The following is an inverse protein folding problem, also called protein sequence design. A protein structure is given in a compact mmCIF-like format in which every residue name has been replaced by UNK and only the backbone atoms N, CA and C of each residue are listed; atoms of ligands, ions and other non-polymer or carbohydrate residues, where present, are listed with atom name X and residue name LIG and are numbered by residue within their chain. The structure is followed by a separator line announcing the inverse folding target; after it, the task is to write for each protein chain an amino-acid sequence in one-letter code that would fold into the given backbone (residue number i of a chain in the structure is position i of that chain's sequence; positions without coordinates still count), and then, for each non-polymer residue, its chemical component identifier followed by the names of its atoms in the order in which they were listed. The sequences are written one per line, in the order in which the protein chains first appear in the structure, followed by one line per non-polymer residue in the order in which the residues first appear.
data_IF_046376682328
#
_entry.id   IF_046376682328
#
_cell.length_a   1.000
_cell.length_b   1.000
_cell.length_c   1.000
_cell.angle_alpha   90.00
_cell.angle_beta   90.00
_cell.angle_gamma   90.00
#
_symmetry.space_group_name_H-M   'P 1'
#
loop_
_entity.id
_entity.type
_entity.pdbx_description
1 polymer ?
#
# COMPACT_ATOMS: atom_id res chain seq x y z
N UNK A 1 -21.47 -10.58 -14.64
CA UNK A 1 -20.91 -10.25 -13.31
C UNK A 1 -20.13 -12.32 -13.61
N UNK A 2 -19.08 -12.49 -13.01
CA UNK A 2 -18.48 -13.74 -13.14
C UNK A 2 -18.49 -13.85 -12.20
N UNK A 3 -18.10 -15.37 -12.04
CA UNK A 3 -17.99 -16.38 -10.87
C UNK A 3 -16.74 -17.89 -10.84
N UNK A 4 -16.11 -17.41 -10.08
CA UNK A 4 -15.17 -18.32 -9.56
C UNK A 4 -15.58 -19.46 -8.41
N UNK A 5 -15.71 -20.54 -8.60
CA UNK A 5 -15.93 -21.43 -7.45
C UNK A 5 -15.15 -22.60 -7.19
N UNK A 6 -14.96 -22.29 -5.59
CA UNK A 6 -13.90 -23.35 -4.95
C UNK A 6 -14.61 -24.42 -3.70
N UNK A 7 -14.17 -25.70 -3.99
CA UNK A 7 -14.39 -26.84 -2.87
C UNK A 7 -13.23 -26.71 -1.86
N UNK A 8 -13.36 -26.97 -0.49
CA UNK A 8 -12.31 -26.94 0.02
C UNK A 8 -12.81 -28.37 0.99
N UNK A 9 -11.27 -28.94 1.50
CA UNK A 9 -11.65 -30.27 2.63
C UNK A 9 -11.30 -29.43 3.93
N UNK A 10 -11.12 -28.22 4.04
CA UNK A 10 -11.11 -27.69 5.92
C UNK A 10 -12.24 -26.47 5.41
N UNK A 11 -13.56 -26.91 5.59
CA UNK A 11 -14.29 -25.93 5.45
C UNK A 11 -14.75 -24.81 7.09
N UNK A 12 -13.87 -25.29 8.73
CA UNK A 12 -13.62 -24.48 9.53
C UNK A 12 -13.03 -23.20 9.42
N UNK A 13 -12.25 -23.49 8.37
CA UNK A 13 -11.14 -22.06 7.69
C UNK A 13 -11.64 -20.78 7.54
N UNK A 14 -13.06 -21.04 7.00
CA UNK A 14 -13.45 -20.12 6.86
C UNK A 14 -14.49 -19.15 7.14
N UNK A 15 -13.71 -18.82 8.81
CA UNK A 15 -14.77 -17.60 9.46
C UNK A 15 -14.96 -16.41 8.33
N UNK A 16 -15.98 -15.49 8.96
CA UNK A 16 -16.81 -14.40 8.28
C UNK A 16 -15.79 -13.29 8.57
N UNK A 17 -14.75 -13.35 9.34
CA UNK A 17 -14.06 -12.10 9.19
C UNK A 17 -12.56 -12.42 8.17
N UNK A 18 -12.35 -14.08 8.34
CA UNK A 18 -11.22 -14.32 7.09
C UNK A 18 -11.79 -14.04 5.68
N UNK A 19 -13.08 -14.10 4.99
CA UNK A 19 -14.31 -13.73 3.75
C UNK A 19 -13.84 -12.23 3.76
N UNK A 20 -13.85 -11.50 5.04
CA UNK A 20 -14.29 -10.07 4.88
C UNK A 20 -12.35 -9.40 3.86
N UNK A 21 -11.74 -10.34 3.96
CA UNK A 21 -10.20 -10.02 3.39
C UNK A 21 -10.08 -10.38 2.47
N UNK A 22 -10.30 -11.58 1.74
CA UNK A 22 -10.51 -12.17 0.80
C UNK A 22 -10.93 -11.35 -0.66
N UNK A 23 -9.88 -10.91 -1.68
CA UNK A 23 -10.42 -10.45 -3.05
C UNK A 23 -9.87 -11.26 -3.78
N UNK A 24 -10.25 -10.55 -5.50
CA UNK A 24 -9.83 -10.96 -6.46
C UNK A 24 -9.09 -10.15 -7.43
N UNK A 25 -8.26 -10.52 -7.74
CA UNK A 25 -7.42 -9.33 -8.58
C UNK A 25 -7.54 -9.80 -10.38
N UNK A 26 -7.21 -8.90 -10.94
CA UNK A 26 -7.16 -8.54 -12.37
C UNK A 26 -5.39 -9.08 -12.51
N UNK A 27 -4.85 -9.14 -13.77
CA UNK A 27 -3.51 -8.99 -13.99
C UNK A 27 -2.75 -7.97 -13.87
N UNK A 28 -3.47 -6.86 -13.69
CA UNK A 28 -2.83 -5.48 -13.17
C UNK A 28 -2.79 -5.45 -11.57
N UNK A 29 -3.14 -6.35 -10.93
CA UNK A 29 -2.64 -6.97 -9.68
C UNK A 29 -3.88 -5.63 -8.67
N UNK A 30 -4.52 -5.20 -9.32
CA UNK A 30 -5.89 -4.08 -8.58
C UNK A 30 -6.58 -5.41 -8.38
N UNK A 31 -7.15 -5.31 -6.53
CA UNK A 31 -8.78 -5.28 -6.15
C UNK A 31 -9.71 -5.43 -6.95
N UNK A 32 -10.56 -6.07 -6.95
CA UNK A 32 -11.84 -5.99 -7.92
C UNK A 32 -13.32 -5.98 -6.54
N UNK A 33 -13.84 -5.05 -6.98
CA UNK A 33 -14.89 -5.37 -5.64
C UNK A 33 -16.19 -6.53 -6.31
N UNK A 34 -16.08 -7.48 -4.93
CA UNK A 34 -16.58 -8.43 -5.66
C UNK A 34 -17.75 -9.06 -4.23
N UNK A 35 -18.49 -10.18 -4.56
CA UNK A 35 -18.77 -10.76 -3.26
C UNK A 35 -18.71 -11.89 -3.09
N UNK A 36 -18.40 -12.86 -1.70
CA UNK A 36 -18.01 -13.97 -1.85
C UNK A 36 -18.72 -14.95 -1.05
N UNK A 37 -19.39 -15.57 -1.22
CA UNK A 37 -20.69 -16.25 -0.68
C UNK A 37 -20.07 -17.52 -0.46
N UNK A 38 -20.32 -17.99 1.22
CA UNK A 38 -20.19 -19.68 1.35
C UNK A 38 -21.46 -20.18 1.27
N UNK A 39 -21.29 -21.29 0.39
CA UNK A 39 -21.99 -22.07 -0.40
C UNK A 39 -22.44 -23.48 0.80
N UNK A 40 -23.28 -24.42 0.66
CA UNK A 40 -23.67 -25.24 1.22
C UNK A 40 -22.28 -26.55 0.73
N UNK A 41 -21.79 -26.46 -0.44
CA UNK A 41 -21.44 -27.29 -1.16
C UNK A 41 -19.72 -26.49 -1.50
N UNK A 42 -19.57 -25.66 -1.48
CA UNK A 42 -18.37 -24.47 -2.49
C UNK A 42 -18.68 -23.03 -1.32
N UNK A 43 -17.19 -22.23 -1.71
CA UNK A 43 -16.77 -21.13 -1.97
C UNK A 43 -16.97 -20.52 -3.25
N UNK A 44 -18.31 -19.89 -3.26
CA UNK A 44 -18.81 -18.93 -4.17
C UNK A 44 -17.96 -17.40 -4.54
N UNK A 45 -17.00 -16.79 -5.30
CA UNK A 45 -16.87 -15.37 -5.33
C UNK A 45 -17.17 -14.73 -6.96
N UNK A 46 -17.68 -14.09 -6.86
CA UNK A 46 -18.64 -13.17 -7.45
C UNK A 46 -18.16 -11.90 -8.09
N UNK A 47 -17.65 -11.72 -9.19
CA UNK A 47 -16.56 -10.10 -10.14
C UNK A 47 -16.87 -9.80 -10.99
N UNK A 48 -17.06 -8.27 -11.00
CA UNK A 48 -17.81 -7.56 -12.00
C UNK A 48 -17.41 -8.01 -13.35
N UNK A 49 -16.11 -8.16 -13.81
CA UNK A 49 -16.12 -9.20 -14.86
C UNK A 49 -16.00 -10.49 -15.59
N UNK A 50 -15.97 -11.06 -16.56
CA UNK A 50 -16.17 -12.56 -16.91
C UNK A 50 -14.86 -12.76 -17.40
N UNK A 51 -13.34 -12.04 -17.01
CA UNK A 51 -12.12 -11.92 -17.08
C UNK A 51 -11.60 -13.21 -15.97
N UNK A 52 -10.26 -14.12 -16.49
CA UNK A 52 -9.59 -14.86 -15.69
C UNK A 52 -9.03 -13.54 -13.94
N UNK A 53 -8.43 -14.59 -13.52
CA UNK A 53 -8.45 -13.24 -11.47
C UNK A 53 -7.98 -14.37 -10.88
N UNK A 54 -6.94 -13.92 -9.58
CA UNK A 54 -6.29 -14.34 -8.85
C UNK A 54 -7.13 -14.11 -7.55
N UNK A 55 -7.26 -15.68 -7.22
CA UNK A 55 -8.46 -15.27 -5.66
C UNK A 55 -7.19 -14.92 -4.86
N UNK A 56 -6.95 -14.39 -3.85
CA UNK A 56 -6.93 -13.73 -2.70
C UNK A 56 -7.23 -14.21 -1.43
N UNK A 57 -6.77 -15.08 -0.54
CA UNK A 57 -7.23 -15.54 0.69
C UNK A 57 -6.29 -15.50 1.89
N UNK A 58 -6.84 -15.22 3.14
CA UNK A 58 -6.09 -15.16 4.31
C UNK A 58 -5.74 -17.05 4.70
N UNK A 59 -4.48 -17.41 4.36
CA UNK A 59 -3.88 -18.55 4.63
C UNK A 59 -3.25 -18.97 6.21
N UNK A 60 -3.69 -20.12 6.88
CA UNK A 60 -3.17 -20.42 8.25
C UNK A 60 -2.20 -20.79 8.13
N UNK A 61 -1.08 -20.68 8.11
CA UNK A 61 0.24 -21.36 7.98
C UNK A 61 0.41 -21.75 9.72
N UNK A 62 0.84 -23.07 10.24
CA UNK A 62 1.73 -23.16 11.25
C UNK A 62 2.73 -22.66 11.63
N UNK A 63 3.99 -22.66 10.54
CA UNK A 63 5.02 -22.33 10.72
C UNK A 63 5.10 -20.79 10.32
N UNK A 64 4.25 -20.48 9.85
CA UNK A 64 4.38 -18.78 9.19
C UNK A 64 3.14 -17.57 9.53
N UNK A 65 2.34 -18.43 10.73
CA UNK A 65 1.12 -17.04 10.93
C UNK A 65 0.30 -17.03 9.97
N UNK A 66 -0.43 -16.21 9.66
CA UNK A 66 -1.61 -15.80 8.73
C UNK A 66 -1.13 -14.79 7.82
N UNK A 67 -1.12 -15.73 6.67
CA UNK A 67 -0.30 -14.46 5.36
C UNK A 67 -1.82 -15.15 3.93
N UNK A 68 -1.88 -13.54 3.27
CA UNK A 68 -2.65 -13.81 2.56
C UNK A 68 -2.17 -14.29 1.48
N UNK A 69 -2.46 -15.46 1.09
CA UNK A 69 -2.00 -15.92 -0.42
C UNK A 69 -2.81 -16.33 -1.87
N UNK A 70 -2.41 -15.67 -2.79
CA UNK A 70 -3.15 -15.89 -4.00
C UNK A 70 -3.09 -17.07 -4.57
N UNK A 71 -4.16 -17.85 -5.43
CA UNK A 71 -3.99 -18.72 -5.96
C UNK A 71 -3.40 -18.42 -7.58
N UNK A 72 -3.72 -19.43 -8.35
CA UNK A 72 -3.09 -18.89 -9.53
C UNK A 72 -4.41 -18.44 -10.92
N UNK A 73 -3.73 -17.76 -11.85
CA UNK A 73 -5.27 -16.51 -12.52
C UNK A 73 -6.16 -18.03 -12.97
N UNK A 74 -7.49 -17.81 -12.54
CA UNK A 74 -8.34 -18.67 -12.69
C UNK A 74 -9.70 -17.90 -13.61
N UNK A 75 -10.06 -19.27 -14.92
CA UNK A 75 -11.47 -18.58 -15.41
C UNK A 75 -12.26 -19.05 -14.81
N UNK A 76 -13.57 -18.51 -15.18
CA UNK A 76 -14.74 -19.14 -14.73
C UNK A 76 -14.52 -20.65 -15.31
N UNK A 77 -15.09 -21.27 -14.21
CA UNK A 77 -15.47 -23.07 -14.71
C UNK A 77 -17.20 -23.37 -14.36
N UNK A 78 -17.80 -24.12 -14.88
CA UNK A 78 -18.87 -25.10 -14.48
C UNK A 78 -18.56 -25.95 -13.21
N UNK A 79 -17.11 -26.55 -12.88
CA UNK A 79 -16.56 -27.41 -12.06
C UNK A 79 -16.15 -26.73 -10.52
N UNK A 80 -16.37 -26.52 -9.94
CA UNK A 80 -15.57 -25.81 -8.57
C UNK A 80 -14.12 -26.35 -9.06
N UNK A 81 -13.12 -25.25 -8.47
CA UNK A 81 -11.61 -25.80 -8.29
C UNK A 81 -11.11 -25.96 -6.73
N UNK A 82 -9.77 -27.18 -6.87
CA UNK A 82 -9.99 -26.95 -5.27
C UNK A 82 -9.03 -26.16 -4.34
N UNK A 83 -9.38 -25.60 -4.02
CA UNK A 83 -8.67 -23.98 -3.46
C UNK A 83 -7.54 -24.24 -3.02
N UNK A 84 -6.82 -25.35 -1.69
CA UNK A 84 -5.91 -25.68 -1.43
C UNK A 84 -4.76 -25.97 -2.36
N UNK A 85 -4.77 -26.84 -3.45
CA UNK A 85 -4.74 -26.96 -4.80
C UNK A 85 -3.99 -25.84 -5.69
N UNK A 86 -4.87 -24.85 -5.84
CA UNK A 86 -4.85 -23.75 -6.58
C UNK A 86 -4.30 -22.65 -5.39
N UNK A 87 -4.07 -22.50 -4.02
CA UNK A 87 -3.30 -21.76 -3.43
C UNK A 87 -2.03 -22.52 -3.61
N UNK A 88 -1.70 -24.06 -3.61
CA UNK A 88 -0.66 -24.15 -3.58
C UNK A 88 0.62 -24.20 -5.07
N UNK A 89 -0.29 -24.14 -6.13
CA UNK A 89 -0.19 -23.67 -7.29
C UNK A 89 0.29 -22.23 -7.48
N UNK A 90 -0.33 -21.53 -6.97
CA UNK A 90 -0.11 -19.94 -6.92
C UNK A 90 1.08 -19.40 -6.38
N UNK A 91 1.32 -19.91 -4.96
CA UNK A 91 2.53 -19.97 -3.90
C UNK A 91 3.82 -20.51 -4.60
N UNK A 92 3.79 -21.70 -5.30
CA UNK A 92 4.67 -22.06 -6.32
C UNK A 92 5.02 -21.33 -7.20
N UNK A 93 4.34 -20.95 -7.89
CA UNK A 93 4.54 -20.19 -8.99
C UNK A 93 4.65 -18.88 -8.74
N UNK A 94 4.77 -18.28 -7.91
CA UNK A 94 5.29 -17.23 -7.05
C UNK A 94 7.13 -17.15 -7.05
N UNK A 95 7.26 -18.39 -6.33
CA UNK A 95 8.65 -18.56 -6.05
C UNK A 95 9.77 -18.52 -7.46
N UNK A 96 8.85 -19.04 -8.48
CA UNK A 96 9.20 -19.89 -9.30
C UNK A 96 9.70 -18.38 -10.28
N UNK A 97 8.65 -17.69 -10.44
CA UNK A 97 8.84 -16.11 -11.15
C UNK A 97 9.98 -15.31 -10.32
N UNK A 98 10.14 -15.38 -9.26
CA UNK A 98 11.14 -14.46 -8.20
C UNK A 98 12.56 -15.22 -9.16
N UNK A 99 12.63 -16.61 -8.65
CA UNK A 99 14.09 -17.21 -8.88
C UNK A 99 14.18 -17.05 -10.52
N UNK A 100 13.39 -16.79 -11.29
CA UNK A 100 13.91 -16.50 -12.58
C UNK A 100 14.26 -15.18 -12.50
N UNK A 101 13.51 -14.35 -12.10
CA UNK A 101 14.16 -12.80 -12.48
C UNK A 101 14.86 -12.27 -11.54
N UNK A 102 15.07 -12.90 -10.58
CA UNK A 102 16.67 -13.02 -9.46
C UNK A 102 17.59 -12.84 -10.80
N UNK A 103 18.67 -11.78 -10.15
CA UNK A 103 19.40 -11.64 -10.76
C UNK A 103 20.73 -12.53 -11.14
N UNK A 104 21.47 -12.42 -12.43
CA UNK A 104 22.11 -13.82 -12.57
C UNK A 104 23.24 -13.96 -11.71
N UNK A 105 23.70 -15.20 -11.39
CA UNK A 105 24.54 -15.89 -10.34
C UNK A 105 24.33 -16.10 -9.20
N UNK A 106 22.95 -15.67 -8.14
CA UNK A 106 22.34 -15.71 -7.31
C UNK A 106 22.44 -17.04 -6.59
N UNK A 107 23.35 -18.03 -6.13
CA UNK A 107 23.00 -19.36 -5.99
C UNK A 107 21.77 -19.12 -4.44
N UNK A 108 21.03 -20.03 -4.73
CA UNK A 108 19.90 -20.35 -3.55
C UNK A 108 20.62 -21.33 -2.67
N UNK A 109 21.83 -21.91 -2.71
CA UNK A 109 22.15 -23.18 -2.02
C UNK A 109 21.56 -24.31 -2.13
N UNK A 110 22.43 -25.64 -2.11
CA UNK A 110 21.83 -27.04 -2.05
C UNK A 110 20.36 -27.43 -1.29
N UNK A 111 20.66 -26.53 0.10
CA UNK A 111 19.78 -27.06 1.06
C UNK A 111 18.36 -26.33 0.53
N UNK A 112 18.63 -24.97 0.25
CA UNK A 112 17.02 -24.61 -0.50
C UNK A 112 16.80 -24.82 -1.65
N UNK A 113 17.46 -25.65 -2.58
CA UNK A 113 16.89 -26.44 -3.87
C UNK A 113 16.87 -27.37 -3.40
N UNK A 114 17.23 -28.77 -2.44
CA UNK A 114 16.73 -29.89 -2.05
C UNK A 114 14.84 -29.77 -1.90
N UNK A 115 14.80 -28.36 -0.98
CA UNK A 115 13.53 -27.92 0.09
C UNK A 115 12.55 -27.65 -1.16
N UNK A 116 12.98 -26.79 -2.32
CA UNK A 116 12.37 -26.29 -3.47
C UNK A 116 11.81 -27.65 -4.24
N UNK A 117 12.87 -28.48 -4.57
CA UNK A 117 12.03 -29.38 -5.46
C UNK A 117 11.77 -30.68 -4.13
N UNK A 118 10.88 -30.66 -3.49
CA UNK A 118 10.26 -31.20 -2.05
C UNK A 118 8.73 -30.69 -2.18
N UNK A 119 8.94 -29.56 -2.44
CA UNK A 119 8.14 -28.53 -2.82
C UNK A 119 6.99 -28.80 -3.64
N UNK A 120 7.87 -29.09 -5.30
CA UNK A 120 7.52 -29.14 -6.19
C UNK A 120 6.79 -30.67 -6.49
N UNK A 121 7.62 -31.87 -5.95
CA UNK A 121 7.04 -33.22 -5.27
C UNK A 121 5.67 -33.20 -4.86
N UNK A 122 5.68 -32.44 -3.99
CA UNK A 122 4.33 -32.52 -3.04
C UNK A 122 2.98 -31.93 -3.80
N UNK A 123 3.45 -30.87 -4.34
CA UNK A 123 2.18 -30.59 -5.41
C UNK A 123 2.04 -31.29 -6.61
N UNK A 124 2.94 -31.78 -7.18
CA UNK A 124 2.77 -33.19 -8.10
C UNK A 124 1.53 -34.14 -7.68
N UNK A 125 2.02 -34.72 -6.42
CA UNK A 125 1.29 -35.52 -5.81
C UNK A 125 -0.31 -35.23 -5.38
N UNK A 126 -0.51 -33.85 -4.80
CA UNK A 126 -1.88 -33.44 -4.98
C UNK A 126 -2.36 -33.48 -6.25
N UNK A 127 -1.82 -32.74 -7.16
CA UNK A 127 -2.51 -33.07 -9.03
C UNK A 127 -2.94 -34.31 -8.95
N UNK A 128 -2.35 -35.23 -8.78
CA UNK A 128 -2.22 -36.78 -9.40
C UNK A 128 -3.27 -37.38 -8.05
N UNK A 129 -3.23 -36.99 -6.90
CA UNK A 129 -4.33 -37.60 -6.09
C UNK A 129 -5.76 -37.69 -6.08
N UNK A 130 -6.24 -37.44 -6.90
CA UNK A 130 -7.89 -37.11 -7.41
C UNK A 130 -8.66 -37.97 -6.61
N UNK A 131 -8.11 -39.01 -6.91
CA UNK A 131 -8.71 -40.86 -6.24
C UNK A 131 -8.81 -40.32 -4.93
N UNK A 132 -7.76 -39.50 -3.86
CA UNK A 132 -8.04 -39.26 -2.39
C UNK A 132 -8.11 -38.08 -1.80
N UNK A 133 -9.21 -37.04 -1.81
CA UNK A 133 -9.06 -35.77 -1.53
C UNK A 133 -8.20 -35.50 -0.21
N UNK A 134 -8.36 -36.43 0.57
CA UNK A 134 -7.73 -35.99 1.71
C UNK A 134 -6.18 -36.46 1.57
N UNK A 135 -5.40 -37.17 0.68
CA UNK A 135 -3.87 -37.14 0.83
C UNK A 135 -3.96 -35.88 -0.37
N UNK A 136 -4.39 -35.49 -1.45
CA UNK A 136 -4.57 -34.35 -2.04
C UNK A 136 -4.69 -32.91 -1.39
N UNK A 137 -5.25 -32.88 -0.24
CA UNK A 137 -5.24 -31.57 0.36
C UNK A 137 -4.23 -31.59 1.27
N UNK A 138 -3.60 -32.72 1.86
CA UNK A 138 -2.19 -32.81 2.36
C UNK A 138 -1.10 -32.68 2.05
N UNK A 139 -0.90 -32.84 0.68
CA UNK A 139 0.07 -32.75 -0.56
C UNK A 139 0.28 -31.41 -1.06
N UNK A 140 -1.17 -30.76 -0.85
CA UNK A 140 -1.00 -29.06 -1.13
C UNK A 140 -0.99 -28.36 0.07
N UNK A 141 -1.30 -28.82 1.27
CA UNK A 141 -1.28 -28.34 2.41
C UNK A 141 0.85 -27.70 2.62
N UNK A 142 1.21 -29.26 2.94
CA UNK A 142 2.61 -29.74 2.63
C UNK A 142 3.74 -28.73 1.58
N UNK A 143 3.32 -28.43 0.12
CA UNK A 143 3.64 -27.74 -0.63
C UNK A 143 3.37 -26.23 -0.90
N UNK A 144 2.90 -25.93 -0.14
CA UNK A 144 2.50 -24.87 0.40
C UNK A 144 3.36 -23.83 1.61
N UNK A 145 3.95 -24.98 2.40
CA UNK A 145 4.40 -24.38 3.76
C UNK A 145 5.73 -25.01 3.24
N UNK A 146 6.28 -25.35 2.82
CA UNK A 146 7.75 -25.89 1.92
C UNK A 146 7.94 -24.80 1.47
N UNK A 147 7.37 -24.26 0.71
CA UNK A 147 7.50 -22.81 -0.29
C UNK A 147 7.21 -21.72 0.47
N UNK A 148 6.53 -21.67 1.61
CA UNK A 148 7.03 -20.36 2.29
C UNK A 148 8.18 -20.66 2.83
N UNK A 149 8.43 -21.77 3.47
CA UNK A 149 10.01 -21.99 3.70
C UNK A 149 11.06 -21.41 3.20
N UNK A 150 10.77 -21.40 1.60
CA UNK A 150 11.83 -21.19 0.98
C UNK A 150 11.95 -20.04 0.61
N UNK A 151 10.96 -19.43 0.56
CA UNK A 151 10.75 -18.00 0.04
C UNK A 151 11.22 -17.10 1.44
N UNK A 152 10.65 -16.99 2.41
CA UNK A 152 11.47 -16.59 3.71
C UNK A 152 12.69 -16.78 3.66
N UNK A 153 13.32 -17.73 3.50
CA UNK A 153 14.47 -18.03 3.84
C UNK A 153 15.69 -17.38 2.44
N UNK A 154 15.25 -17.28 1.19
CA UNK A 154 15.16 -16.65 0.43
C UNK A 154 15.36 -14.66 0.69
N UNK A 155 13.93 -14.34 0.97
CA UNK A 155 13.83 -13.17 1.47
C UNK A 155 14.99 -12.45 2.39
N UNK A 156 14.77 -13.47 3.30
CA UNK A 156 16.06 -12.67 4.49
C UNK A 156 17.30 -13.06 3.88
N UNK A 157 17.82 -13.68 2.99
CA UNK A 157 19.94 -13.45 2.34
C UNK A 157 19.42 -12.81 1.31
N UNK A 158 18.28 -12.10 0.12
CA UNK A 158 18.92 -11.80 -0.09
C UNK A 158 18.46 -10.34 -0.21
N UNK A 159 17.65 -9.78 1.15
CA UNK A 159 17.72 -8.49 1.70
C UNK A 159 19.47 -8.40 2.12
N UNK A 160 19.39 -9.48 3.25
CA UNK A 160 21.03 -9.36 3.55
C UNK A 160 22.09 -8.90 2.85
N UNK A 161 22.46 -9.47 1.35
CA UNK A 161 23.08 -9.35 0.33
C UNK A 161 23.08 -7.66 0.04
N UNK A 162 21.76 -7.35 -0.22
CA UNK A 162 21.22 -6.05 -0.33
C UNK A 162 21.85 -4.89 0.46
N UNK A 163 21.84 -5.52 1.76
CA UNK A 163 22.14 -4.32 2.97
C UNK A 163 23.43 -4.18 2.77
N UNK A 164 24.54 -5.46 2.38
CA UNK A 164 25.78 -5.35 2.55
C UNK A 164 26.66 -4.49 1.57
N UNK A 165 25.62 -4.84 0.11
CA UNK A 165 26.14 -4.01 -0.75
C UNK A 165 26.29 -2.41 -0.68
N UNK A 166 24.84 -1.84 -0.32
CA UNK A 166 24.53 -0.59 0.24
C UNK A 166 25.71 -0.05 1.25
N UNK A 167 26.19 -0.64 1.92
CA UNK A 167 27.38 -0.37 3.68
C UNK A 167 28.33 -0.86 2.93
N UNK A 168 28.41 -1.26 1.91
CA UNK A 168 29.97 -0.93 1.11
C UNK A 168 30.51 -0.32 -0.08
N UNK A 169 29.10 0.33 -0.36
CA UNK A 169 29.16 1.26 -1.67
C UNK A 169 29.26 2.39 -0.61
N UNK A 170 28.43 2.48 0.22
CA UNK A 170 28.13 4.36 0.67
C UNK A 170 28.52 3.90 2.08
N UNK A 171 29.30 5.26 2.19
CA UNK A 171 29.58 5.66 3.97
C UNK A 171 28.44 5.93 4.62
N UNK A 172 27.31 6.46 4.31
CA UNK A 172 25.98 6.82 4.74
C UNK A 172 25.33 6.00 3.93
N UNK A 173 23.78 6.25 3.92
CA UNK A 173 22.43 6.14 3.75
C UNK A 173 22.27 6.97 3.40
N UNK A 174 22.24 7.00 1.71
CA UNK A 174 21.32 8.10 1.03
C UNK A 174 19.76 8.38 1.13
N UNK A 175 19.35 7.26 1.50
CA UNK A 175 17.95 7.83 1.97
C UNK A 175 17.76 8.06 3.25
N UNK A 176 16.22 9.54 2.98
CA UNK A 176 15.89 10.00 4.08
C UNK A 176 15.40 8.94 4.88
N UNK A 177 15.60 9.22 6.50
CA UNK A 177 15.09 8.76 7.36
C UNK A 177 14.61 9.72 8.21
N UNK A 178 13.35 10.00 8.67
CA UNK A 178 12.43 10.70 9.31
C UNK A 178 11.50 10.55 10.38
N UNK A 179 11.00 10.98 10.61
CA UNK A 179 9.58 11.50 11.62
C UNK A 179 8.83 12.84 11.35
N UNK A 180 7.61 12.20 11.76
CA UNK A 180 6.56 13.78 11.43
C UNK A 180 6.65 14.51 13.27
N UNK A 181 6.97 15.40 13.01
CA UNK A 181 6.49 16.56 14.14
C UNK A 181 5.88 17.58 13.83
N UNK A 182 4.50 17.21 14.38
CA UNK A 182 3.97 18.47 14.56
C UNK A 182 3.52 19.18 15.58
N UNK A 183 4.04 19.13 16.80
CA UNK A 183 4.35 20.10 17.75
C UNK A 183 5.79 19.48 18.87
N UNK A 184 6.51 20.66 18.91
CA UNK A 184 8.13 20.53 19.65
C UNK A 184 7.37 19.31 20.74
N UNK A 185 8.84 18.32 21.18
CA UNK A 185 8.23 17.74 22.71
C UNK A 185 8.79 18.62 23.62
N UNK A 186 7.95 18.78 24.99
CA UNK A 186 8.11 19.26 25.96
C UNK A 186 9.28 18.72 26.88
N UNK A 187 9.92 17.64 26.34
CA UNK A 187 11.02 17.28 26.95
C UNK A 187 12.67 17.30 26.10
N UNK A 188 13.73 17.62 26.67
CA UNK A 188 14.67 18.25 25.68
C UNK A 188 15.26 16.78 25.63
N UNK A 189 15.43 15.63 26.19
CA UNK A 189 15.90 14.47 25.96
C UNK A 189 15.19 13.83 24.56
N UNK A 190 14.09 13.68 24.63
CA UNK A 190 13.64 13.44 23.81
C UNK A 190 14.01 14.51 22.09
N UNK A 191 13.46 15.80 22.28
CA UNK A 191 14.60 16.76 21.10
C UNK A 191 15.77 15.78 20.27
N UNK A 192 16.44 16.04 21.62
CA UNK A 192 18.04 15.19 21.07
C UNK A 192 17.80 13.90 20.51
N UNK A 193 16.75 13.16 20.76
CA UNK A 193 17.13 11.64 20.47
C UNK A 193 16.54 11.95 18.68
N UNK A 194 15.51 12.39 18.46
CA UNK A 194 14.84 13.04 17.34
C UNK A 194 16.34 13.57 16.32
N UNK A 195 16.91 14.28 16.55
CA UNK A 195 17.90 14.95 16.32
C UNK A 195 19.11 14.19 15.77
N UNK A 196 19.57 13.29 17.14
CA UNK A 196 20.56 12.25 17.05
C UNK A 196 20.13 10.86 15.89
N UNK A 197 18.66 10.30 15.96
CA UNK A 197 18.42 9.03 15.18
C UNK A 197 18.01 9.47 13.72
N UNK A 198 17.43 10.97 13.19
CA UNK A 198 16.64 11.14 12.22
C UNK A 198 17.89 12.22 11.53
N UNK A 199 17.84 11.96 10.03
CA UNK A 199 18.28 12.75 9.08
C UNK A 199 17.60 13.78 8.47
N UNK A 200 16.02 13.32 8.39
CA UNK A 200 14.83 14.66 8.10
C UNK A 200 13.70 14.65 9.10
N UNK A 201 13.06 15.97 9.00
CA UNK A 201 12.16 15.97 9.98
C UNK A 201 11.16 16.15 8.60
N UNK A 202 9.58 15.69 9.13
CA UNK A 202 8.54 16.16 8.11
C UNK A 202 7.95 17.29 9.07
N UNK A 203 7.16 18.20 8.81
CA UNK A 203 6.18 19.49 9.58
C UNK A 203 5.15 19.42 8.96
N UNK A 204 4.44 19.29 9.40
CA UNK A 204 2.77 19.21 8.95
C UNK A 204 2.45 20.48 8.42
N UNK A 205 1.02 20.88 7.79
CA UNK A 205 0.29 21.63 7.40
C UNK A 205 -1.20 21.37 7.97
N UNK A 206 -1.40 21.23 9.14
CA UNK A 206 -2.64 21.41 9.52
C UNK A 206 -3.72 22.70 9.28
N UNK A 207 -4.64 21.92 8.04
CA UNK A 207 -5.46 23.48 7.56
C UNK A 207 -6.14 23.75 8.36
N UNK A 208 -6.98 22.74 9.33
CA UNK A 208 -7.47 23.46 10.42
C UNK A 208 -6.76 24.34 11.43
N UNK A 209 -5.91 23.71 11.81
CA UNK A 209 -4.98 24.29 13.10
C UNK A 209 -4.33 25.34 12.31
N UNK A 210 -4.05 25.73 11.33
CA UNK A 210 -3.43 26.74 10.10
C UNK A 210 -4.35 27.77 9.87
N UNK A 211 -5.70 27.22 9.70
CA UNK A 211 -6.74 28.17 8.79
C UNK A 211 -8.04 28.14 9.72
N UNK A 212 -8.40 28.45 11.41
CA UNK A 212 -9.40 27.81 11.77
C UNK A 212 -10.62 28.98 11.45
N UNK A 213 -10.45 30.09 10.96
CA UNK A 213 -11.57 30.33 9.87
C UNK A 213 -10.99 31.49 8.53
N UNK A 214 -12.03 31.30 7.75
CA UNK A 214 -12.09 31.48 6.48
C UNK A 214 -10.89 32.48 5.90
N UNK A 215 -10.09 32.61 5.35
CA UNK A 215 -9.08 33.51 4.81
C UNK A 215 -8.32 34.32 6.15
N UNK A 216 -8.68 33.44 7.72
CA UNK A 216 -7.66 33.64 8.75
C UNK A 216 -6.10 33.13 9.11
N UNK A 217 -5.04 33.73 9.32
CA UNK A 217 -3.85 32.16 9.62
C UNK A 217 -3.43 32.51 10.39
N UNK A 218 -3.08 31.34 10.73
CA UNK A 218 -2.44 30.95 12.29
C UNK A 218 -0.85 30.09 12.13
N UNK A 219 0.08 30.66 12.32
CA UNK A 219 0.92 29.99 11.57
C UNK A 219 2.15 29.40 12.87
N UNK A 220 1.55 30.16 13.92
CA UNK A 220 3.11 30.12 15.13
C UNK A 220 3.04 28.97 15.57
N UNK A 221 2.55 27.61 15.64
CA UNK A 221 2.92 26.59 15.86
C UNK A 221 3.87 25.52 14.95
N UNK A 222 3.84 25.73 13.61
CA UNK A 222 4.42 25.66 12.41
C UNK A 222 5.38 26.60 12.44
N UNK A 223 5.89 28.03 12.89
CA UNK A 223 6.68 28.55 12.58
C UNK A 223 7.69 28.33 13.91
N UNK A 224 7.10 27.60 14.98
CA UNK A 224 7.99 27.21 15.89
C UNK A 224 8.36 26.04 15.84
N UNK A 225 7.85 25.44 15.27
CA UNK A 225 8.45 23.53 14.82
C UNK A 225 9.96 23.60 14.13
N UNK A 226 9.29 24.83 13.02
CA UNK A 226 10.70 25.39 11.83
C UNK A 226 11.33 25.95 12.38
N UNK A 227 11.44 26.70 13.23
CA UNK A 227 12.65 27.48 13.99
C UNK A 227 13.49 26.43 15.04
N UNK A 228 12.67 25.46 15.45
CA UNK A 228 13.59 24.69 16.55
C UNK A 228 14.63 23.86 15.14
N UNK A 229 13.75 23.27 14.03
CA UNK A 229 14.38 21.87 13.35
C UNK A 229 15.18 22.66 12.30
N UNK A 230 15.29 23.60 12.04
CA UNK A 230 16.46 25.02 11.32
C UNK A 230 17.68 24.62 12.13
N UNK A 231 17.80 24.79 13.03
CA UNK A 231 18.90 24.48 14.10
C UNK A 231 19.90 22.81 14.19
N UNK A 232 18.82 22.29 13.45
CA UNK A 232 18.99 20.73 13.71
C UNK A 232 19.97 20.50 12.45
N UNK A 233 20.59 19.87 12.17
CA UNK A 233 21.64 19.19 10.89
C UNK A 233 20.74 18.28 9.78
N UNK A 234 19.52 18.53 9.88
CA UNK A 234 18.40 17.53 8.91
C UNK A 234 17.54 18.00 7.95
N UNK A 235 17.25 16.89 6.96
CA UNK A 235 16.43 17.97 5.91
C UNK A 235 14.87 17.76 6.32
N UNK A 236 14.54 19.65 6.28
CA UNK A 236 13.33 19.61 6.73
C UNK A 236 12.31 19.16 5.18
N UNK A 237 11.55 18.79 5.38
CA UNK A 237 10.42 18.23 4.22
C UNK A 237 8.83 18.82 4.62
N UNK A 238 8.43 20.03 4.27
CA UNK A 238 6.84 20.09 4.46
C UNK A 238 5.56 19.97 4.22
N UNK A 239 5.44 19.66 4.62
CA UNK A 239 3.61 19.54 4.17
C UNK A 239 3.59 17.55 5.10
N UNK A 240 2.25 16.81 4.69
CA UNK A 240 1.47 17.57 3.28
C UNK A 240 1.01 18.85 4.04
N UNK A 241 0.48 19.86 2.68
CA UNK A 241 -0.29 21.12 2.64
C UNK A 241 -1.75 20.60 2.78
N UNK A 242 -2.04 19.87 1.48
CA UNK A 242 -3.59 19.34 1.81
C UNK A 242 -4.16 18.20 2.06
N UNK A 243 -4.75 17.42 2.95
CA UNK A 243 -5.23 16.51 3.49
C UNK A 243 -6.60 16.44 3.82
N UNK A 244 -7.57 15.57 2.63
CA UNK A 244 -8.94 15.76 2.80
C UNK A 244 -9.75 14.64 3.96
N UNK A 245 -9.24 15.23 5.09
CA UNK A 245 -9.45 14.31 6.40
C UNK A 245 -9.80 14.92 7.33
N UNK A 246 -9.71 14.58 8.72
CA UNK A 246 -10.02 15.00 9.68
C UNK A 246 -8.80 16.59 9.98
N UNK A 247 -8.54 16.50 9.11
CA UNK A 247 -7.21 18.29 9.08
C UNK A 247 -8.17 19.09 8.42
N UNK A 248 -9.03 19.20 7.85
CA UNK A 248 -10.02 20.21 7.14
C UNK A 248 -10.98 20.60 8.46
N UNK A 249 -10.90 22.43 8.08
CA UNK A 249 -11.57 23.22 8.86
C UNK A 249 -13.02 22.90 8.73
N UNK A 250 -13.39 23.16 9.88
CA UNK A 250 -15.04 22.79 9.84
C UNK A 250 -16.00 23.71 8.70
N UNK A 251 -15.19 25.42 8.67
CA UNK A 251 -15.85 26.15 7.84
C UNK A 251 -15.64 25.26 6.22
N UNK A 252 -15.12 24.28 6.27
CA UNK A 252 -14.96 23.96 4.79
C UNK A 252 -16.01 23.13 4.49
N UNK A 253 -16.76 22.52 5.26
CA UNK A 253 -17.90 21.76 5.17
C UNK A 253 -19.17 22.70 4.43
N UNK A 254 -19.05 23.42 5.00
CA UNK A 254 -20.63 24.53 4.63
C UNK A 254 -20.31 24.84 2.99
N UNK A 255 -19.72 24.00 2.21
CA UNK A 255 -19.35 24.23 0.54
C UNK A 255 -18.82 22.39 0.24
N UNK A 256 -19.30 21.85 0.76
CA UNK A 256 -18.96 20.29 0.58
C UNK A 256 -19.60 19.61 -0.94
N UNK A 257 -20.41 20.70 -0.98
CA UNK A 257 -21.25 20.43 -2.90
C UNK A 257 -20.62 21.31 -3.54
N UNK A 258 -19.76 21.84 -2.93
CA UNK A 258 -19.71 23.81 -3.97
C UNK A 258 -17.92 23.19 -4.35
N UNK A 259 -17.13 22.34 -5.66
CA UNK A 259 -16.14 22.44 -6.14
C UNK A 259 -15.42 23.52 -6.41
N UNK A 260 -15.70 24.26 -7.12
CA UNK A 260 -15.23 25.42 -7.28
C UNK A 260 -14.32 26.84 -5.88
N UNK A 261 -15.58 26.76 -5.31
CA UNK A 261 -15.57 27.89 -3.81
C UNK A 261 -14.54 26.98 -3.58
N UNK A 262 -14.61 25.54 -2.71
CA UNK A 262 -13.55 24.90 -1.98
C UNK A 262 -12.03 24.47 -2.79
N UNK A 263 -12.20 24.81 -4.15
CA UNK A 263 -10.99 25.16 -4.56
C UNK A 263 -10.20 26.36 -4.80
N UNK A 264 -11.00 27.09 -4.73
CA UNK A 264 -10.42 28.85 -4.50
C UNK A 264 -9.83 28.59 -3.11
N UNK A 265 -10.22 28.15 -1.98
CA UNK A 265 -10.51 28.60 -0.70
C UNK A 265 -8.40 27.45 -0.70
N UNK A 266 -8.66 26.72 -1.16
CA UNK A 266 -7.93 25.59 -1.14
C UNK A 266 -6.46 26.12 -1.81
N UNK A 267 -6.49 26.88 -3.14
CA UNK A 267 -5.49 27.80 -4.20
C UNK A 267 -5.37 28.64 -2.88
N UNK A 268 -5.93 29.47 -2.18
CA UNK A 268 -5.43 30.57 -1.43
C UNK A 268 -4.87 29.99 -0.08
N UNK A 269 -5.05 29.13 0.48
CA UNK A 269 -4.44 28.63 1.96
C UNK A 269 -2.92 27.89 0.57
N UNK A 270 -3.18 26.73 0.00
CA UNK A 270 -1.71 26.49 -0.45
C UNK A 270 -0.39 27.83 -0.40
N UNK A 271 -1.72 29.06 -1.23
CA UNK A 271 -0.43 30.12 -2.09
C UNK A 271 -0.17 30.64 -0.74
N UNK A 272 -0.74 30.90 0.71
CA UNK A 272 -0.33 31.30 1.66
C UNK A 272 0.87 30.69 2.20
N UNK A 273 0.75 29.25 2.22
CA UNK A 273 1.56 28.35 3.00
C UNK A 273 3.14 28.19 2.40
N UNK A 274 3.02 28.55 0.63
CA UNK A 274 4.28 27.92 0.31
C UNK A 274 5.27 29.55 0.51
N UNK A 275 4.30 30.85 0.06
CA UNK A 275 4.69 31.91 0.30
C UNK A 275 5.54 32.21 1.31
N UNK A 276 4.83 32.03 2.82
CA UNK A 276 5.52 32.15 3.83
C UNK A 276 6.64 31.19 3.83
N UNK A 277 6.65 29.92 3.29
CA UNK A 277 7.46 29.22 4.02
C UNK A 277 8.58 28.46 2.70
N UNK A 278 8.52 29.32 1.52
CA UNK A 278 9.89 28.85 0.51
C UNK A 278 11.19 29.17 0.85
N UNK A 279 11.73 28.48 0.20
CA UNK A 279 13.55 28.67 0.69
C UNK A 279 13.45 28.13 2.52
N UNK A 280 12.52 27.65 3.18
CA UNK A 280 12.80 26.97 4.72
C UNK A 280 12.45 25.41 4.80
N UNK A 281 12.13 24.79 3.53
CA UNK A 281 11.98 23.52 3.29
C UNK A 281 12.74 22.66 2.20
N UNK A 282 13.29 21.70 2.21
CA UNK A 282 14.27 21.26 1.41
C UNK A 282 13.23 19.84 0.16
N UNK A 283 11.79 19.71 0.59
CA UNK A 283 11.21 19.10 0.00
C UNK A 283 9.80 19.29 0.05
N UNK A 284 8.66 19.82 -0.35
CA UNK A 284 6.72 20.07 -0.23
C UNK A 284 6.41 18.10 -0.32
N UNK A 285 5.46 18.63 0.62
CA UNK A 285 4.68 17.18 0.50
C UNK A 285 2.97 18.33 -0.10
N UNK A 286 2.59 18.17 -1.15
CA UNK A 286 1.91 19.11 -1.56
C UNK A 286 0.54 18.43 -0.82
N UNK A 287 0.38 17.00 -0.83
CA UNK A 287 -0.99 16.54 -0.24
C UNK A 287 -0.45 15.13 -0.17
N UNK A 288 -1.72 14.25 1.02
CA UNK A 288 -1.08 13.38 1.29
C UNK A 288 -3.10 12.41 1.42
N UNK A 289 -2.91 11.25 0.65
CA UNK A 289 -4.17 10.39 1.02
C UNK A 289 -5.45 10.66 0.28
N UNK A 290 -5.35 11.67 -1.22
CA UNK A 290 -6.46 11.70 -1.40
C UNK A 290 -6.69 10.46 -2.33
N UNK A 291 -5.96 10.01 -2.59
CA UNK A 291 -6.87 8.37 -2.93
C UNK A 291 -8.06 7.21 -2.27
N UNK A 292 -8.00 8.08 -1.38
CA UNK A 292 -8.69 6.89 -0.19
C UNK A 292 -10.61 7.62 0.15
N UNK A 293 -10.61 8.66 -0.63
CA UNK A 293 -11.86 9.16 -0.69
C UNK A 293 -11.52 10.29 0.95
N UNK A 294 -12.28 11.35 0.89
CA UNK A 294 -12.49 12.22 2.12
C UNK A 294 -13.85 12.16 2.74
N UNK A 295 -14.27 12.93 3.75
CA UNK A 295 -15.47 13.41 3.97
C UNK A 295 -16.42 14.54 3.07
N UNK A 296 -15.61 14.57 1.93
CA UNK A 296 -15.99 15.85 0.84
C UNK A 296 -16.46 15.16 -0.16
N UNK A 297 -17.93 15.10 -0.70
CA UNK A 297 -18.28 14.69 -1.81
C UNK A 297 -18.08 14.61 -2.86
N UNK A 298 -16.71 14.62 -3.41
CA UNK A 298 -15.87 14.78 -4.38
C UNK A 298 -15.86 14.04 -5.31
N UNK A 299 -16.21 13.72 -6.74
CA UNK A 299 -15.80 12.90 -7.81
C UNK A 299 -14.07 12.74 -7.64
N UNK A 300 -13.70 11.76 -8.05
CA UNK A 300 -12.24 11.17 -8.34
C UNK A 300 -12.27 12.00 -9.54
N UNK A 301 -12.37 12.37 -10.52
CA UNK A 301 -11.95 13.62 -11.12
C UNK A 301 -11.34 15.11 -11.02
N UNK A 302 -12.70 15.37 -9.80
CA UNK A 302 -12.19 16.67 -9.00
C UNK A 302 -11.36 16.19 -7.97
N UNK A 303 -10.57 15.15 -7.24
CA UNK A 303 -10.06 15.02 -6.51
C UNK A 303 -8.74 15.23 -7.66
N UNK A 304 -8.06 14.73 -8.49
CA UNK A 304 -7.31 14.51 -9.38
C UNK A 304 -7.19 16.12 -9.48
N UNK A 305 -8.05 16.72 -9.82
CA UNK A 305 -7.83 18.17 -10.48
C UNK A 305 -7.05 18.77 -9.18
N UNK A 306 -8.34 18.45 -7.82
CA UNK A 306 -7.38 19.21 -6.57
C UNK A 306 -5.84 18.84 -6.58
N UNK A 307 -5.47 17.68 -6.49
CA UNK A 307 -4.11 17.67 -6.60
C UNK A 307 -3.34 18.02 -7.39
N UNK A 308 -3.48 18.22 -9.06
CA UNK A 308 -2.85 18.84 -10.03
C UNK A 308 -2.92 20.51 -9.81
N UNK A 309 -3.84 21.26 -8.83
CA UNK A 309 -4.43 22.50 -8.85
C UNK A 309 -3.12 22.52 -7.55
N UNK A 310 -3.03 22.05 -6.93
CA UNK A 310 -2.35 22.20 -5.21
C UNK A 310 -0.30 22.24 -5.79
N UNK A 311 -0.23 21.35 -6.94
CA UNK A 311 1.15 21.23 -7.32
C UNK A 311 1.22 22.67 -8.45
N UNK A 312 0.44 22.92 -8.99
CA UNK A 312 0.81 23.82 -10.13
C UNK A 312 0.87 25.10 -9.28
N UNK A 313 -0.11 25.37 -8.19
CA UNK A 313 -0.13 26.61 -6.78
C UNK A 313 1.44 26.82 -6.42
N UNK A 314 1.72 25.13 -6.01
CA UNK A 314 3.63 25.13 -5.16
C UNK A 314 4.27 25.62 -6.42
N UNK A 315 4.12 25.16 -7.76
CA UNK A 315 5.43 25.39 -8.44
C UNK A 315 5.09 26.50 -9.17
N UNK A 316 3.96 27.49 -8.78
CA UNK A 316 4.21 28.86 -9.64
C UNK A 316 5.17 29.48 -8.67
N UNK A 317 4.82 29.18 -7.33
CA UNK A 317 5.35 30.14 -6.16
C UNK A 317 6.97 29.64 -5.76
N UNK A 318 7.05 28.56 -5.94
CA UNK A 318 8.49 27.97 -5.84
C UNK A 318 8.66 26.60 -6.41
N UNK A 319 9.72 27.20 -7.50
CA UNK A 319 9.92 26.20 -8.67
C UNK A 319 10.91 25.34 -8.36
N UNK A 320 12.04 25.71 -7.57
CA UNK A 320 12.93 25.00 -7.09
C UNK A 320 13.20 23.46 -6.20
N UNK A 321 12.57 24.34 -5.45
CA UNK A 321 11.80 22.87 -4.49
C UNK A 321 11.11 21.88 -4.90
N UNK A 322 11.31 20.52 -4.88
CA UNK A 322 11.02 19.35 -5.22
C UNK A 322 9.65 18.92 -4.35
N UNK A 323 8.55 18.33 -5.35
CA UNK A 323 7.12 18.55 -4.63
C UNK A 323 6.75 17.36 -4.88
N UNK A 324 6.28 16.70 -3.66
CA UNK A 324 6.22 15.23 -3.69
C UNK A 324 4.33 14.77 -3.43
N UNK A 325 3.72 13.87 -3.83
CA UNK A 325 2.52 13.78 -3.55
C UNK A 325 2.46 12.05 -2.91
N UNK A 326 1.67 12.23 -1.57
CA UNK A 326 1.79 10.31 -1.06
C UNK A 326 0.44 10.00 -0.83
N UNK A 327 0.23 8.67 -0.95
CA UNK A 327 -0.88 7.87 -1.22
C UNK A 327 -0.90 7.04 -0.18
N UNK A 328 -2.22 6.60 0.49
CA UNK A 328 -2.40 6.01 1.26
C UNK A 328 -2.79 4.76 0.77
N UNK A 329 -2.96 3.25 1.46
CA UNK A 329 -2.93 1.95 1.22
C UNK A 329 -2.01 2.04 -0.36
N UNK A 330 -0.84 2.12 -0.79
CA UNK A 330 -0.72 1.85 -2.35
C UNK A 330 -1.09 0.70 -3.45
N UNK A 331 -1.47 -0.62 -2.74
CA UNK A 331 -1.90 -1.80 -2.97
C UNK A 331 -3.80 -1.31 -3.08
N UNK A 332 -4.13 -0.59 -2.63
CA UNK A 332 -5.51 -0.22 -2.92
C UNK A 332 -6.47 -1.47 -1.97
N UNK A 333 -6.08 -2.09 -1.05
CA UNK A 333 -6.61 -3.02 0.21
C UNK A 333 -8.25 -1.78 -0.26
N UNK A 334 -8.36 -1.17 -0.01
CA UNK A 334 -9.97 -0.34 0.26
C UNK A 334 -10.72 -1.21 -0.88
N UNK A 335 -10.40 -0.83 -2.29
CA UNK A 335 -10.98 -1.49 -3.53
C UNK A 335 -11.40 -2.68 -3.27
N UNK A 336 -11.38 -3.83 -2.50
CA UNK A 336 -12.57 -4.83 -2.19
C UNK A 336 -13.15 -4.94 -1.49
N UNK A 337 -13.47 -3.67 -0.59
CA UNK A 337 -14.62 -3.87 0.22
C UNK A 337 -15.22 -2.12 -0.38
N UNK A 338 -14.55 -1.47 -1.20
CA UNK A 338 -15.37 -0.55 -1.55
C UNK A 338 -15.39 -0.10 -3.08
N UNK A 339 -16.44 0.29 -3.80
CA UNK A 339 -16.17 0.40 -5.46
C UNK A 339 -15.38 2.07 -5.29
N UNK A 340 -14.59 2.02 -6.77
CA UNK A 340 -13.84 2.93 -6.52
C UNK A 340 -13.21 2.58 -8.14
N UNK A 341 -13.28 3.90 -8.37
CA UNK A 341 -12.98 4.17 -10.38
C UNK A 341 -11.52 3.63 -10.43
N UNK A 342 -10.42 4.52 -9.68
CA UNK A 342 -9.22 4.85 -9.55
C UNK A 342 -8.52 3.97 -8.37
N UNK A 343 -7.25 2.84 -9.08
CA UNK A 343 -6.66 2.54 -8.00
C UNK A 343 -5.49 3.57 -7.73
N UNK A 344 -4.88 3.14 -6.23
CA UNK A 344 -4.05 3.90 -6.06
C UNK A 344 -2.61 4.12 -7.20
N UNK A 345 -1.93 3.54 -8.14
CA UNK A 345 -0.98 3.63 -8.99
C UNK A 345 -1.65 4.12 -10.29
N UNK A 346 -3.44 3.90 -10.46
CA UNK A 346 -3.71 4.59 -11.85
C UNK A 346 -4.02 6.17 -11.02
N UNK A 347 -4.42 6.57 -10.43
CA UNK A 347 -4.58 7.93 -9.49
C UNK A 347 -2.88 8.42 -9.70
N UNK A 348 -1.83 7.70 -9.06
CA UNK A 348 -0.66 8.20 -9.41
C UNK A 348 -0.05 8.39 -11.09
N UNK A 349 -0.53 7.59 -12.07
CA UNK A 349 0.15 7.92 -12.96
C UNK A 349 -1.00 8.73 -13.91
N UNK A 350 -2.18 8.85 -13.53
CA UNK A 350 -3.02 10.29 -14.19
C UNK A 350 -2.70 11.45 -13.45
N UNK A 351 -2.31 11.64 -12.45
CA UNK A 351 -1.06 12.85 -11.78
C UNK A 351 0.32 12.95 -12.76
N UNK A 352 0.94 11.89 -13.06
CA UNK A 352 2.46 11.88 -13.86
C UNK A 352 1.74 12.32 -15.50
N UNK A 353 0.87 12.31 -15.72
CA UNK A 353 0.15 12.78 -17.12
C UNK A 353 -0.52 14.03 -17.27
N UNK A 354 -0.83 14.61 -16.12
CA UNK A 354 -1.60 15.73 -16.46
C UNK A 354 -0.20 16.87 -16.27
#
# INVERSE_FOLDING_TARGET
MGRISFQTTDRNRFTDRLLERAFVTGIEGIPWHGEIVVGKDALHVDKPTHESGHFHVPWQSESHGEILLPTTSLRESQHPYQLELEVARGTLFRLQTYLNERLEGADIGDKLYQKYGLAKQRLMEALTGRENPEQAYRAAEESITLTLDVIDELCLTDARQLIDQRKNSNDQLGTLLGTRLDKLPQDDAAMHEISGAMNSIVVPFNWRECSPDAGKYHFNDVDRVLGWVHQQDVKVIGGPIIQLDHNLPDWVYLWDNDFTTFQSYMKQYVAEVVTRYKGRVHAWISSAGLNIGGPMRFSEEQIVRLAVDVVEVIREIDRQTPVLITFDQPWGDYMATRQCDLAPIQFADALARA
#
